data_IF_761788293454
#
_entry.id   IF_761788293454
#
_cell.length_a   1.000
_cell.length_b   1.000
_cell.length_c   1.000
_cell.angle_alpha   90.00
_cell.angle_beta   90.00
_cell.angle_gamma   90.00
#
_symmetry.space_group_name_H-M   'P 1'
#
loop_
_entity.id
_entity.type
_entity.pdbx_description
1 polymer ?
#
# COMPACT_ATOMS: atom_id res chain seq x y z
N UNK A 1 23.90 -10.06 -3.11
CA UNK A 1 22.92 -10.05 -2.39
C UNK A 1 22.73 -9.03 -1.69
N UNK A 2 21.39 -8.71 -2.23
CA UNK A 2 21.01 -7.03 -0.96
C UNK A 2 20.52 -7.42 -0.19
N UNK A 3 20.40 -7.94 0.88
CA UNK A 3 20.12 -8.53 2.04
C UNK A 3 19.34 -6.84 2.65
N UNK A 4 18.45 -6.90 2.08
CA UNK A 4 17.19 -5.61 2.95
C UNK A 4 17.25 -6.47 3.66
N UNK A 5 17.28 -6.18 4.92
CA UNK A 5 16.36 -6.61 6.72
C UNK A 5 14.92 -6.75 6.59
N UNK A 6 14.39 -6.29 5.25
CA UNK A 6 12.79 -6.21 5.24
C UNK A 6 12.73 -6.63 4.38
N UNK A 7 11.90 -8.08 3.81
CA UNK A 7 11.30 -8.52 2.67
C UNK A 7 10.18 -8.14 2.34
N UNK A 8 9.53 -7.76 1.35
CA UNK A 8 8.48 -7.59 0.66
C UNK A 8 7.52 -8.94 1.04
N UNK A 9 6.71 -8.81 2.09
CA UNK A 9 5.83 -9.85 2.29
C UNK A 9 4.41 -9.96 2.02
N UNK A 10 3.98 -9.33 0.88
CA UNK A 10 3.14 -9.06 0.12
C UNK A 10 2.28 -7.78 -0.04
N UNK A 11 1.15 -7.28 -1.01
CA UNK A 11 0.44 -6.17 -0.83
C UNK A 11 -0.94 -6.21 -0.84
N UNK A 12 -1.85 -5.08 -0.64
CA UNK A 12 -3.07 -5.35 -0.50
C UNK A 12 -3.41 -4.14 -1.68
N UNK A 13 -4.55 -4.43 -2.60
CA UNK A 13 -5.17 -3.35 -2.84
C UNK A 13 -6.71 -2.79 -2.38
N UNK A 14 -6.77 -1.50 -1.98
CA UNK A 14 -7.83 -1.19 -1.04
C UNK A 14 -8.88 0.22 -1.94
N UNK A 15 -9.71 0.32 -2.43
CA UNK A 15 -10.50 1.67 -2.56
C UNK A 15 -10.35 2.38 -1.13
N UNK A 16 -10.38 3.76 -1.04
CA UNK A 16 -10.12 4.33 0.46
C UNK A 16 -10.09 5.84 -0.22
N UNK A 17 -11.71 6.47 0.52
CA UNK A 17 -11.60 7.82 0.14
C UNK A 17 -10.82 8.94 -0.15
N UNK A 18 -9.81 9.14 0.85
CA UNK A 18 -8.49 9.60 0.82
C UNK A 18 -7.27 8.58 1.38
N UNK A 19 -5.91 9.55 1.49
CA UNK A 19 -5.04 9.19 1.57
C UNK A 19 -4.69 8.86 3.55
N UNK A 20 -5.43 9.34 4.25
CA UNK A 20 -5.54 9.19 5.67
C UNK A 20 -6.72 8.07 5.95
N UNK A 21 -7.73 7.55 5.33
CA UNK A 21 -8.51 6.74 5.14
C UNK A 21 -7.71 5.58 4.68
N UNK A 22 -6.78 5.74 4.14
CA UNK A 22 -6.01 4.34 3.69
C UNK A 22 -5.53 3.89 4.33
N UNK A 23 -4.46 5.47 5.29
CA UNK A 23 -3.29 5.16 6.44
C UNK A 23 -4.14 4.51 7.47
N UNK A 24 -5.49 4.68 7.48
CA UNK A 24 -6.11 3.93 8.85
C UNK A 24 -6.18 2.60 8.80
N UNK A 25 -7.03 2.41 7.34
CA UNK A 25 -6.88 1.09 7.03
C UNK A 25 -5.71 0.09 7.49
N UNK A 26 -4.32 0.69 6.40
CA UNK A 26 -3.49 0.04 6.83
C UNK A 26 -3.11 -0.32 8.34
N UNK A 27 -3.19 0.32 9.62
CA UNK A 27 -2.82 0.64 10.70
C UNK A 27 -3.38 -0.66 11.02
N UNK A 28 -4.66 -1.24 10.55
CA UNK A 28 -5.34 -2.13 11.10
C UNK A 28 -4.89 -3.80 10.86
N UNK A 29 -3.73 -3.57 9.75
CA UNK A 29 -3.69 -4.73 9.05
C UNK A 29 -2.38 -5.42 10.19
N UNK A 30 -2.94 -6.79 10.23
CA UNK A 30 -1.90 -7.26 11.58
C UNK A 30 -0.88 -7.58 11.60
N UNK A 31 0.04 -7.30 10.30
CA UNK A 31 1.11 -8.02 10.18
C UNK A 31 2.35 -6.14 10.44
N UNK A 32 1.51 -5.18 10.60
CA UNK A 32 1.97 -3.87 10.26
C UNK A 32 2.52 -3.81 12.33
N UNK A 33 2.39 -4.62 13.34
CA UNK A 33 2.97 -5.10 14.45
C UNK A 33 4.28 -5.47 14.38
N UNK A 34 4.71 -6.05 12.91
CA UNK A 34 5.73 -6.77 13.21
C UNK A 34 6.80 -6.42 12.01
N UNK A 35 6.42 -5.04 11.67
CA UNK A 35 7.27 -4.42 10.39
C UNK A 35 6.72 -3.01 10.28
N UNK A 36 6.77 -2.92 8.51
CA UNK A 36 6.40 -1.82 8.17
C UNK A 36 5.50 -2.12 7.04
N UNK A 37 4.46 -1.11 6.89
CA UNK A 37 3.20 -0.95 5.76
C UNK A 37 3.51 0.16 5.38
N UNK A 38 3.80 0.62 3.30
CA UNK A 38 4.10 1.94 2.72
C UNK A 38 2.77 2.16 2.06
N UNK A 39 1.77 2.47 2.23
CA UNK A 39 1.07 2.89 1.47
C UNK A 39 1.25 4.09 -0.06
N UNK A 40 0.56 3.90 -0.67
CA UNK A 40 1.11 3.83 -2.17
C UNK A 40 0.20 4.49 -2.85
N UNK A 41 -0.63 5.53 -2.86
CA UNK A 41 -1.85 6.03 -3.90
C UNK A 41 -1.00 5.10 -5.50
N UNK A 42 -2.14 5.02 -6.05
CA UNK A 42 -1.99 4.59 -7.48
C UNK A 42 -2.31 5.28 -8.58
N UNK A 43 -1.84 5.73 -9.69
CA UNK A 43 -2.63 6.40 -10.57
C UNK A 43 -3.17 5.53 -11.80
N UNK A 44 -4.27 5.41 -12.01
CA UNK A 44 -5.07 4.86 -13.24
C UNK A 44 -4.55 5.35 -14.50
N UNK A 45 -3.67 4.73 -14.97
CA UNK A 45 -3.18 5.98 -16.20
C UNK A 45 -4.32 5.67 -17.73
N UNK A 46 -4.78 3.96 -17.23
CA UNK A 46 -5.75 3.93 -18.37
C UNK A 46 -7.43 4.81 -18.57
N UNK A 47 -7.82 5.80 -17.62
CA UNK A 47 -8.65 6.45 -16.64
C UNK A 47 -8.24 7.83 -17.21
N UNK A 48 -6.67 8.26 -17.37
CA UNK A 48 -6.45 9.48 -18.23
C UNK A 48 -6.54 9.22 -19.13
N UNK A 49 -6.11 8.15 -20.31
CA UNK A 49 -5.58 8.11 -21.72
C UNK A 49 -7.14 7.60 -22.09
N UNK A 50 -7.84 7.56 -22.51
CA UNK A 50 -9.16 7.56 -22.91
C UNK A 50 -8.70 5.75 -24.53
N UNK A 51 -8.99 4.78 -23.78
CA UNK A 51 -8.56 4.03 -24.82
C UNK A 51 -9.34 4.16 -26.69
#
# INVERSE_FOLDING_TARGET
FAETKEQLGGFYLIDATDLDDAINIAARIPTAKHGCVEVRPIYDWTADHGA
#
